data_IF_494753853633
#
_entry.id   IF_494753853633
#
_cell.length_a   1.000
_cell.length_b   1.000
_cell.length_c   1.000
_cell.angle_alpha   90.00
_cell.angle_beta   90.00
_cell.angle_gamma   90.00
#
_symmetry.space_group_name_H-M   'P 1'
#
loop_
_entity.id
_entity.type
_entity.pdbx_description
1 polymer ?
#
# COMPACT_ATOMS: atom_id res chain seq x y z
N UNK A 1 -37.85 -0.21 9.41
CA UNK A 1 -37.29 -0.94 10.43
C UNK A 1 -36.55 -2.20 9.63
N UNK A 2 -35.39 -2.12 8.42
CA UNK A 2 -35.39 -3.38 7.63
C UNK A 2 -33.98 -4.07 8.86
N UNK A 3 -33.97 -4.74 8.86
CA UNK A 3 -32.44 -5.47 9.65
C UNK A 3 -31.68 -6.19 8.53
N UNK A 4 -31.99 -6.00 7.53
CA UNK A 4 -30.78 -6.50 6.16
C UNK A 4 -29.47 -5.51 5.70
N UNK A 5 -29.23 -4.65 6.38
CA UNK A 5 -27.99 -4.11 6.07
C UNK A 5 -26.84 -5.24 6.41
N UNK A 6 -26.84 -6.64 6.73
CA UNK A 6 -26.28 -7.40 7.28
C UNK A 6 -25.38 -8.46 6.85
N UNK A 7 -25.32 -8.79 5.40
CA UNK A 7 -25.26 -9.81 4.94
C UNK A 7 -24.74 -10.23 3.57
N UNK A 8 -24.89 -8.90 2.82
CA UNK A 8 -24.47 -9.12 0.98
C UNK A 8 -24.76 -7.48 0.73
N UNK A 9 -23.24 -7.05 0.87
CA UNK A 9 -22.75 -5.89 0.10
C UNK A 9 -23.47 -6.07 -1.17
N UNK A 10 -24.63 -5.47 -1.67
CA UNK A 10 -25.22 -5.30 -2.60
C UNK A 10 -24.66 -4.06 -3.49
N UNK A 11 -24.34 -4.41 -4.55
CA UNK A 11 -23.55 -3.75 -5.67
C UNK A 11 -23.92 -2.04 -5.91
N UNK A 12 -25.23 -1.88 -5.78
CA UNK A 12 -26.38 -0.41 -5.37
C UNK A 12 -25.88 0.04 -3.98
N UNK A 13 -25.94 -0.67 -2.78
CA UNK A 13 -25.45 0.14 -1.86
C UNK A 13 -23.85 0.36 -1.62
N UNK A 14 -23.05 -0.20 -2.19
CA UNK A 14 -21.49 0.08 -2.69
C UNK A 14 -21.35 1.34 -2.98
N UNK A 15 -21.98 1.59 -4.15
CA UNK A 15 -22.08 2.95 -5.19
C UNK A 15 -22.65 3.43 -4.52
N UNK A 16 -24.03 3.99 -3.90
CA UNK A 16 -24.30 5.24 -2.84
C UNK A 16 -23.03 5.34 -1.70
N UNK A 17 -22.70 4.58 -1.36
CA UNK A 17 -22.05 5.24 -0.41
C UNK A 17 -20.70 5.53 -1.09
N UNK A 18 -20.16 4.58 -1.82
CA UNK A 18 -19.00 6.11 -2.67
C UNK A 18 -19.45 7.29 -3.10
N UNK A 19 -20.92 7.34 -3.91
CA UNK A 19 -21.54 8.67 -4.36
C UNK A 19 -21.08 9.59 -3.02
N UNK A 20 -22.10 9.14 -1.76
CA UNK A 20 -21.96 10.23 -0.42
C UNK A 20 -20.49 10.01 -0.04
N UNK A 21 -19.63 9.73 -0.50
CA UNK A 21 -17.94 9.54 -0.22
C UNK A 21 -16.99 10.76 -1.18
N UNK A 22 -18.05 10.73 -2.26
CA UNK A 22 -17.45 11.56 -3.54
C UNK A 22 -18.09 12.88 -3.28
N UNK A 23 -19.32 12.87 -2.43
CA UNK A 23 -19.75 14.40 -2.50
C UNK A 23 -19.34 14.86 -1.04
N UNK A 24 -18.71 14.67 -0.48
CA UNK A 24 -18.19 15.25 1.03
C UNK A 24 -16.75 15.23 0.73
N UNK A 25 -15.82 14.16 -0.36
CA UNK A 25 -14.33 15.07 -0.50
C UNK A 25 -14.63 15.52 -1.83
N UNK A 26 -15.48 15.24 -2.99
CA UNK A 26 -14.86 15.74 -4.26
C UNK A 26 -14.24 14.80 -4.83
N UNK A 27 -14.42 14.56 -6.18
CA UNK A 27 -14.03 13.74 -7.44
C UNK A 27 -12.36 14.12 -7.42
N UNK A 28 -11.43 15.13 -6.63
CA UNK A 28 -10.43 15.46 -7.19
C UNK A 28 -9.90 14.72 -5.61
N UNK A 29 -10.60 14.91 -4.46
CA UNK A 29 -9.14 14.27 -3.08
C UNK A 29 -9.04 12.96 -3.08
N UNK A 30 -10.34 11.69 -3.72
CA UNK A 30 -9.89 10.67 -3.32
C UNK A 30 -9.39 9.97 -4.27
N UNK A 31 -9.15 10.56 -5.38
CA UNK A 31 -7.84 10.37 -6.26
C UNK A 31 -6.44 10.20 -6.14
N UNK A 32 -6.72 11.31 -5.62
CA UNK A 32 -5.63 11.96 -5.54
C UNK A 32 -4.66 11.34 -3.79
N UNK A 33 -5.54 11.17 -2.89
CA UNK A 33 -5.24 10.38 -1.71
C UNK A 33 -4.51 8.73 -1.81
N UNK A 34 -5.71 8.30 -2.81
CA UNK A 34 -5.58 6.85 -3.56
C UNK A 34 -4.02 6.61 -3.81
N UNK A 35 -3.96 7.77 -4.90
CA UNK A 35 -2.61 7.86 -5.65
C UNK A 35 -1.38 7.72 -4.91
N UNK A 36 -1.52 8.84 -3.87
CA UNK A 36 -0.30 9.30 -3.03
C UNK A 36 -0.11 8.10 -2.17
N UNK A 37 -1.18 7.10 -1.36
CA UNK A 37 -1.03 6.26 -0.90
C UNK A 37 -0.61 4.82 -1.75
N UNK A 38 -0.65 4.67 -2.71
CA UNK A 38 -0.76 3.92 -3.69
C UNK A 38 0.93 3.61 -3.96
N UNK A 39 1.81 5.13 -4.33
CA UNK A 39 2.64 4.96 -4.51
C UNK A 39 3.82 4.81 -3.28
N UNK A 40 3.21 4.73 -2.04
CA UNK A 40 3.54 3.78 -0.55
C UNK A 40 3.71 3.00 -0.47
N UNK A 41 2.37 2.15 -0.75
CA UNK A 41 2.84 0.62 -1.00
C UNK A 41 3.25 0.25 -1.76
N UNK A 42 3.44 1.01 -3.12
CA UNK A 42 4.51 0.42 -3.75
C UNK A 42 5.73 0.01 -3.23
N UNK A 43 6.35 1.42 -3.01
CA UNK A 43 7.88 1.62 -2.70
C UNK A 43 8.08 0.17 -1.63
N UNK A 44 6.98 0.52 -0.71
CA UNK A 44 7.00 -0.51 0.34
C UNK A 44 7.22 -2.03 0.11
N UNK A 45 5.89 -2.41 -1.31
CA UNK A 45 6.55 -4.00 -1.30
C UNK A 45 7.95 -4.10 -2.28
N UNK A 46 8.00 -2.95 -2.86
CA UNK A 46 9.35 -3.41 -3.18
C UNK A 46 11.42 -3.36 -2.68
N UNK A 47 10.70 -2.09 -1.84
CA UNK A 47 11.94 -2.80 -0.46
C UNK A 47 11.56 -3.76 0.22
N UNK A 48 10.47 -4.33 0.41
CA UNK A 48 10.26 -5.63 1.27
C UNK A 48 10.91 -6.79 0.18
N UNK A 49 10.71 -6.60 -1.17
CA UNK A 49 11.29 -7.48 -1.65
C UNK A 49 13.06 -7.32 -2.06
N UNK A 50 13.14 -6.34 -1.99
CA UNK A 50 14.67 -5.85 -2.49
C UNK A 50 15.39 -6.34 -1.06
N UNK A 51 14.97 -6.18 -0.16
CA UNK A 51 15.35 -6.91 1.43
C UNK A 51 15.38 -8.10 1.59
N UNK A 52 14.45 -8.96 0.73
CA UNK A 52 14.01 -10.64 1.26
C UNK A 52 14.81 -10.91 -0.13
N UNK A 53 15.64 -10.09 -1.27
CA UNK A 53 16.22 -10.68 -2.63
C UNK A 53 17.90 -10.44 -1.93
N UNK A 54 18.13 -9.95 -0.79
CA UNK A 54 19.42 -8.98 -0.90
C UNK A 54 20.36 -10.17 -0.30
N UNK A 55 21.43 -10.49 -1.71
CA UNK A 55 22.59 -11.44 -1.27
C UNK A 55 23.47 -11.19 0.17
N UNK A 56 23.60 -11.95 0.65
CA UNK A 56 24.42 -12.37 1.85
C UNK A 56 26.12 -11.61 1.36
N UNK A 57 26.53 -10.67 1.02
CA UNK A 57 27.49 -10.18 -0.08
C UNK A 57 27.85 -8.53 0.25
N UNK A 58 27.54 -8.32 1.75
CA UNK A 58 28.48 -7.05 2.12
C UNK A 58 28.89 -7.25 3.92
N UNK A 59 29.51 -8.39 3.81
CA UNK A 59 30.22 -8.38 4.84
C UNK A 59 31.82 -7.92 4.70
N UNK A 60 32.42 -6.29 4.75
CA UNK A 60 33.82 -6.17 4.37
C UNK A 60 34.29 -6.80 4.69
N UNK A 61 35.23 -7.64 3.97
CA UNK A 61 36.57 -8.58 3.99
C UNK A 61 37.43 -7.56 4.41
N UNK A 62 37.36 -6.98 5.58
CA UNK A 62 38.81 -5.84 6.05
C UNK A 62 39.47 -6.70 7.34
N UNK A 63 39.93 -7.68 7.17
CA UNK A 63 40.71 -8.88 7.78
C UNK A 63 42.10 -8.97 7.16
N UNK A 64 42.92 -9.04 6.54
CA UNK A 64 43.63 -9.20 6.01
C UNK A 64 45.29 -8.03 5.77
N UNK A 65 45.36 -7.79 7.32
CA UNK A 65 46.81 -7.71 7.22
C UNK A 65 48.00 -8.05 6.38
N UNK A 66 48.85 -7.29 5.33
CA UNK A 66 49.33 -7.71 5.09
C UNK A 66 51.04 -7.90 6.19
N UNK A 67 51.74 -8.86 5.51
CA UNK A 67 53.51 -8.90 6.06
C UNK A 67 53.81 -9.41 7.24
N UNK A 68 54.27 -10.62 7.35
CA UNK A 68 55.51 -10.98 8.07
C UNK A 68 55.99 -12.07 7.95
#
# INVERSE_FOLDING_TARGET
MTPLLAFGLNYWEVLLILGVLLLLFGSSRLPTLMRSMGRSITEFKRGVREGAEAPEEALPESTKPEGT
#
